data_IF_289153446771
#
_entry.id   IF_289153446771
#
_cell.length_a   1.000
_cell.length_b   1.000
_cell.length_c   1.000
_cell.angle_alpha   90.00
_cell.angle_beta   90.00
_cell.angle_gamma   90.00
#
_symmetry.space_group_name_H-M   'P 1'
#
loop_
_entity.id
_entity.type
_entity.pdbx_description
1 polymer ?
#
# COMPACT_ATOMS: atom_id res chain seq x y z
N UNK A 1 -38.81 43.80 -20.84
CA UNK A 1 -38.58 42.53 -19.89
C UNK A 1 -37.38 41.44 -20.46
N UNK A 2 -36.08 42.15 -20.23
CA UNK A 2 -35.11 41.21 -20.33
C UNK A 2 -35.01 39.99 -19.57
N UNK A 3 -34.75 39.12 -19.75
CA UNK A 3 -34.79 37.90 -19.42
C UNK A 3 -33.17 37.19 -19.06
N UNK A 4 -32.88 37.54 -18.26
CA UNK A 4 -31.28 37.45 -17.96
C UNK A 4 -31.25 36.06 -17.11
N UNK A 5 -30.37 35.44 -17.53
CA UNK A 5 -30.15 34.16 -17.65
C UNK A 5 -29.32 34.45 -16.87
N UNK A 6 -28.89 33.34 -16.03
CA UNK A 6 -27.87 33.05 -15.11
C UNK A 6 -28.06 31.74 -13.86
N UNK A 7 -28.45 30.70 -14.37
CA UNK A 7 -28.01 29.31 -13.84
C UNK A 7 -26.58 29.08 -13.73
N UNK A 8 -25.77 30.07 -13.29
CA UNK A 8 -24.51 29.78 -13.02
C UNK A 8 -24.35 28.67 -12.01
N UNK A 9 -23.78 27.39 -12.50
CA UNK A 9 -23.83 26.69 -11.25
C UNK A 9 -23.26 26.80 -10.50
N UNK A 10 -23.42 26.82 -9.47
CA UNK A 10 -22.85 27.14 -8.18
C UNK A 10 -22.03 26.36 -7.87
N UNK A 11 -20.95 26.51 -7.31
CA UNK A 11 -19.33 25.98 -7.00
C UNK A 11 -19.89 25.63 -5.63
N UNK A 12 -19.81 23.81 -6.33
CA UNK A 12 -20.31 23.38 -5.08
C UNK A 12 -18.70 22.59 -4.18
N UNK A 13 -18.32 23.48 -3.57
CA UNK A 13 -17.15 23.31 -2.31
C UNK A 13 -17.26 22.44 -1.32
N UNK A 14 -16.62 21.21 -1.14
CA UNK A 14 -16.25 19.98 -0.14
C UNK A 14 -17.02 21.38 1.69
N UNK A 15 -18.03 20.56 2.31
CA UNK A 15 -17.88 21.27 3.62
C UNK A 15 -16.81 20.99 4.35
N UNK A 16 -16.57 21.28 5.82
CA UNK A 16 -15.48 21.17 6.23
C UNK A 16 -15.99 19.84 6.82
N UNK A 17 -16.97 19.26 6.94
CA UNK A 17 -17.20 17.74 7.47
C UNK A 17 -16.75 16.94 6.42
N UNK A 18 -17.09 16.77 5.39
CA UNK A 18 -17.00 16.07 4.26
C UNK A 18 -15.63 15.87 3.82
N UNK A 19 -14.35 17.08 4.34
CA UNK A 19 -13.18 17.04 3.59
C UNK A 19 -12.65 15.90 4.28
N UNK A 20 -12.18 16.00 5.64
CA UNK A 20 -11.19 14.69 5.96
C UNK A 20 -11.68 13.39 5.71
N UNK A 21 -12.96 13.05 5.21
CA UNK A 21 -13.90 11.42 4.68
C UNK A 21 -13.44 11.59 3.40
N UNK A 22 -13.65 12.63 2.45
CA UNK A 22 -13.30 12.61 1.31
C UNK A 22 -11.61 11.90 1.12
N UNK A 23 -10.96 12.59 1.74
CA UNK A 23 -9.24 12.77 1.88
C UNK A 23 -8.99 11.28 2.37
N UNK A 24 -9.68 10.80 3.09
CA UNK A 24 -9.68 9.13 3.28
C UNK A 24 -10.46 8.19 2.22
N UNK A 25 -11.22 8.80 2.03
CA UNK A 25 -11.80 7.70 0.52
C UNK A 25 -10.74 7.98 -0.55
N UNK A 26 -9.92 8.91 -0.91
CA UNK A 26 -9.04 9.35 -1.74
C UNK A 26 -7.87 7.91 -1.58
N UNK A 27 -7.57 7.78 -0.32
CA UNK A 27 -6.13 6.76 0.50
C UNK A 27 -6.77 5.60 0.09
N UNK A 28 -7.99 5.41 0.48
CA UNK A 28 -8.96 4.03 0.31
C UNK A 28 -8.65 3.72 -1.70
N UNK A 29 -8.82 4.56 -1.71
CA UNK A 29 -8.87 3.93 -3.37
C UNK A 29 -7.84 3.74 -3.73
N UNK A 30 -6.73 4.61 -3.45
CA UNK A 30 -5.47 4.06 -4.33
C UNK A 30 -4.50 3.30 -3.09
N UNK A 31 -4.82 2.30 -2.29
CA UNK A 31 -4.71 1.01 -1.19
C UNK A 31 -5.20 0.25 -1.96
N UNK A 32 -6.08 0.09 -2.71
CA UNK A 32 -6.88 -0.45 -3.84
C UNK A 32 -6.73 -0.83 -5.36
N UNK A 33 -5.48 0.24 -5.53
CA UNK A 33 -5.68 0.28 -7.10
C UNK A 33 -3.94 -0.62 -7.47
N UNK A 34 -4.08 -1.70 -7.47
CA UNK A 34 -3.31 -2.35 -7.28
C UNK A 34 -1.99 -2.50 -8.84
N UNK A 35 -1.99 -1.16 -9.78
CA UNK A 35 -1.05 -1.12 -10.24
C UNK A 35 0.38 -0.14 -8.97
N UNK A 36 -0.70 0.99 -8.37
CA UNK A 36 0.03 1.61 -7.33
C UNK A 36 0.53 0.80 -6.43
N UNK A 37 0.36 -0.67 -5.99
CA UNK A 37 0.50 -1.52 -4.80
C UNK A 37 1.72 -2.36 -5.03
N UNK A 38 1.61 -2.50 -6.50
CA UNK A 38 2.72 -3.58 -7.02
C UNK A 38 4.02 -2.18 -6.99
N UNK A 39 3.67 -1.66 -7.81
CA UNK A 39 4.70 0.04 -7.62
C UNK A 39 5.30 0.24 -5.91
N UNK A 40 4.63 0.15 -5.48
CA UNK A 40 5.46 0.25 -3.85
C UNK A 40 6.00 -0.91 -3.42
N UNK A 41 5.51 -1.89 -3.75
CA UNK A 41 5.99 -3.21 -3.26
C UNK A 41 6.98 -3.86 -3.56
N UNK A 42 7.56 -3.07 -4.76
CA UNK A 42 8.62 -3.30 -5.45
C UNK A 42 9.36 -2.27 -5.96
N UNK A 43 8.92 -1.28 -5.04
CA UNK A 43 10.17 -0.19 -5.08
C UNK A 43 10.36 0.58 -6.63
N UNK A 44 9.66 0.37 -7.29
CA UNK A 44 9.59 0.46 -9.01
C UNK A 44 10.16 2.28 -8.99
N UNK A 45 9.76 3.34 -8.06
CA UNK A 45 10.32 4.24 -8.04
C UNK A 45 11.33 4.62 -6.77
N UNK A 46 12.04 3.71 -6.85
CA UNK A 46 12.82 3.39 -5.37
C UNK A 46 12.24 3.49 -4.05
N UNK A 47 13.12 3.81 -3.32
CA UNK A 47 12.79 3.37 -1.78
C UNK A 47 11.41 4.80 -1.55
N UNK A 48 11.71 5.73 -1.54
CA UNK A 48 10.79 6.78 -1.84
C UNK A 48 9.16 6.50 -2.58
N UNK A 49 9.10 5.63 -3.14
CA UNK A 49 7.82 5.14 -3.70
C UNK A 49 6.73 5.42 -2.66
N UNK A 50 6.84 4.87 -1.67
CA UNK A 50 5.86 4.80 -0.22
C UNK A 50 5.29 5.97 -0.26
N UNK A 51 6.44 6.73 0.01
CA UNK A 51 6.23 8.93 0.50
C UNK A 51 5.51 8.86 -1.07
N UNK A 52 6.09 8.87 -1.96
CA UNK A 52 5.26 9.94 -3.25
C UNK A 52 3.73 9.14 -3.35
N UNK A 53 3.55 7.81 -3.40
CA UNK A 53 2.34 7.42 -3.01
C UNK A 53 1.28 7.97 -1.78
N UNK A 54 1.86 8.64 -0.81
CA UNK A 54 1.20 8.97 0.52
C UNK A 54 0.73 10.35 -0.20
N UNK A 55 1.97 11.07 -0.68
CA UNK A 55 1.93 12.35 -1.09
C UNK A 55 0.79 12.77 -2.31
N UNK A 56 0.49 11.46 -2.96
CA UNK A 56 -0.44 11.73 -3.88
C UNK A 56 -2.05 11.89 -3.16
N UNK A 57 -2.28 11.44 -2.18
CA UNK A 57 -3.57 11.54 -1.94
C UNK A 57 -3.37 13.20 -1.43
N UNK A 58 -2.57 13.86 -0.90
CA UNK A 58 -2.84 15.20 -0.77
C UNK A 58 -2.34 15.97 -1.78
N UNK A 59 -1.92 15.48 -2.98
CA UNK A 59 -1.95 15.61 -4.53
C UNK A 59 -3.29 16.42 -5.57
N UNK A 60 -4.11 14.90 -5.26
CA UNK A 60 -5.34 14.74 -5.75
C UNK A 60 -6.33 16.07 -5.14
N UNK A 61 -6.86 15.58 -3.23
CA UNK A 61 -7.44 16.37 -2.39
C UNK A 61 -7.11 17.74 -2.70
N UNK A 62 -5.78 18.50 -3.27
CA UNK A 62 -5.67 19.79 -3.34
C UNK A 62 -6.38 20.13 -4.29
N UNK A 63 -5.91 19.43 -5.61
CA UNK A 63 -6.64 19.54 -6.97
C UNK A 63 -8.09 19.68 -7.17
N UNK A 64 -8.74 19.07 -6.01
CA UNK A 64 -10.61 19.10 -6.17
C UNK A 64 -10.31 19.86 -5.80
N UNK A 65 -9.89 20.53 -4.73
CA UNK A 65 -10.39 21.56 -3.60
C UNK A 65 -9.62 23.07 -4.12
N UNK A 66 -8.58 23.28 -4.67
CA UNK A 66 -8.17 24.53 -5.34
C UNK A 66 -8.72 24.58 -6.73
N UNK A 67 -9.24 23.51 -7.22
CA UNK A 67 -9.72 23.69 -9.16
C UNK A 67 -11.03 24.20 -8.84
N UNK A 68 -11.31 25.16 -10.55
CA UNK A 68 -12.86 25.82 -10.89
C UNK A 68 -13.40 25.00 -11.22
N UNK A 69 -13.00 24.09 -12.13
CA UNK A 69 -13.53 23.04 -12.98
C UNK A 69 -12.80 21.61 -13.32
N UNK A 70 -13.38 20.58 -13.14
CA UNK A 70 -12.04 19.46 -12.91
C UNK A 70 -13.26 18.45 -13.76
N UNK A 71 -12.10 17.74 -14.75
CA UNK A 71 -13.14 16.54 -15.87
C UNK A 71 -11.86 15.68 -15.71
N UNK A 72 -12.89 14.32 -16.20
CA UNK A 72 -12.11 13.11 -15.81
C UNK A 72 -10.93 12.93 -16.43
N UNK A 73 -11.04 13.33 -17.59
CA UNK A 73 -9.55 13.52 -17.94
C UNK A 73 -8.43 14.01 -17.72
N UNK A 74 -8.69 15.30 -16.95
CA UNK A 74 -7.60 15.83 -16.31
C UNK A 74 -7.02 15.14 -15.16
N UNK A 75 -7.96 14.73 -14.38
CA UNK A 75 -7.04 13.55 -13.25
C UNK A 75 -6.30 12.51 -13.45
N UNK A 76 -7.06 11.66 -14.57
CA UNK A 76 -6.60 10.69 -15.87
C UNK A 76 -5.10 10.84 -15.87
N UNK A 77 -5.05 12.05 -16.46
CA UNK A 77 -3.62 12.52 -16.77
C UNK A 77 -2.76 12.21 -15.55
N UNK A 78 -3.11 13.20 -14.53
CA UNK A 78 -2.44 13.16 -13.26
C UNK A 78 -2.20 11.94 -12.66
N UNK A 79 -2.90 11.33 -12.77
CA UNK A 79 -2.27 9.93 -12.00
C UNK A 79 -1.38 9.18 -13.17
N UNK A 80 -1.70 9.11 -14.38
CA UNK A 80 -1.00 8.31 -15.23
C UNK A 80 0.60 9.21 -15.14
N UNK A 81 0.42 10.64 -15.03
CA UNK A 81 1.75 10.79 -15.19
C UNK A 81 2.40 10.26 -13.45
N UNK A 82 1.71 10.48 -12.76
CA UNK A 82 2.62 10.06 -11.17
C UNK A 82 2.46 8.61 -10.89
N UNK A 83 2.73 7.90 -12.37
CA UNK A 83 2.82 6.88 -12.64
C UNK A 83 3.75 6.10 -13.03
N UNK A 84 4.46 7.17 -14.48
CA UNK A 84 5.24 7.39 -15.12
C UNK A 84 6.62 8.08 -14.15
N UNK A 85 6.33 8.81 -13.10
CA UNK A 85 6.41 9.48 -12.41
C UNK A 85 7.86 8.25 -11.52
N UNK A 86 6.67 7.41 -11.40
CA UNK A 86 7.20 6.70 -10.17
C UNK A 86 8.01 5.21 -10.96
N UNK A 87 8.75 5.18 -12.37
CA UNK A 87 8.62 4.43 -13.74
C UNK A 87 7.88 3.10 -13.19
N UNK A 88 6.48 3.59 -13.44
CA UNK A 88 5.61 2.56 -13.57
C UNK A 88 4.81 2.61 -14.66
N UNK A 89 4.30 1.96 -15.92
CA UNK A 89 3.88 2.05 -17.07
C UNK A 89 2.18 1.34 -16.98
N UNK A 90 0.60 1.94 -16.90
CA UNK A 90 -0.25 1.10 -16.94
C UNK A 90 -0.80 1.21 -18.08
N UNK A 91 -1.29 0.09 -18.73
CA UNK A 91 -1.80 0.02 -20.15
C UNK A 91 -3.20 -1.05 -19.88
N UNK A 92 -3.86 -0.87 -18.61
CA UNK A 92 -4.53 -2.06 -18.39
C UNK A 92 -6.24 -1.54 -18.05
N UNK A 93 -6.35 0.09 -18.52
CA UNK A 93 -7.00 0.90 -18.17
C UNK A 93 -7.07 1.62 -16.21
N UNK A 94 -6.61 0.61 -15.60
CA UNK A 94 -7.24 1.26 -14.19
C UNK A 94 -6.81 2.83 -13.65
N UNK A 95 -6.04 3.37 -14.38
CA UNK A 95 -5.37 4.56 -14.53
C UNK A 95 -7.55 5.55 -14.39
N UNK A 96 -7.80 5.29 -16.06
CA UNK A 96 -9.21 5.26 -16.43
C UNK A 96 -10.28 5.34 -14.99
N UNK A 97 -10.37 3.71 -14.75
CA UNK A 97 -11.19 3.36 -13.60
C UNK A 97 -10.99 4.37 -12.34
N UNK A 98 -9.79 4.57 -11.50
CA UNK A 98 -9.28 5.38 -10.46
C UNK A 98 -9.87 6.55 -10.68
N UNK A 99 -9.39 7.23 -11.53
CA UNK A 99 -10.13 9.25 -11.53
C UNK A 99 -11.68 8.83 -11.88
N UNK A 100 -12.53 7.98 -12.27
CA UNK A 100 -13.62 8.01 -12.60
C UNK A 100 -14.37 7.82 -11.11
N UNK A 101 -14.13 7.13 -10.19
CA UNK A 101 -14.31 6.40 -8.90
C UNK A 101 -14.03 7.55 -8.15
N UNK A 102 -12.76 8.61 -8.10
CA UNK A 102 -12.33 9.40 -7.54
C UNK A 102 -13.65 10.51 -7.69
N UNK A 103 -13.97 10.83 -8.65
CA UNK A 103 -14.97 11.68 -9.54
C UNK A 103 -16.37 11.38 -8.37
N UNK A 104 -16.72 9.71 -8.86
CA UNK A 104 -18.03 9.67 -8.08
C UNK A 104 -17.79 10.37 -6.52
N UNK A 105 -16.83 9.98 -6.36
CA UNK A 105 -16.67 10.08 -4.55
C UNK A 105 -16.40 11.23 -3.95
N UNK A 106 -15.85 12.72 -4.86
CA UNK A 106 -16.26 13.96 -4.75
C UNK A 106 -17.95 13.97 -4.71
N UNK A 107 -18.26 13.70 -5.81
CA UNK A 107 -19.95 13.88 -6.00
C UNK A 107 -20.83 13.15 -5.03
N UNK A 108 -20.57 12.17 -4.40
CA UNK A 108 -20.79 11.91 -3.46
C UNK A 108 -20.89 12.64 -2.00
N UNK A 109 -19.54 13.10 -1.79
CA UNK A 109 -19.12 14.10 -0.07
C UNK A 109 -19.74 15.72 -0.28
N UNK A 110 -20.32 15.93 -1.41
CA UNK A 110 -21.21 17.18 -1.94
C UNK A 110 -22.19 16.76 -1.08
N UNK A 111 -22.98 15.61 -2.10
CA UNK A 111 -24.30 15.26 -1.40
C UNK A 111 -24.17 14.94 0.11
N UNK A 112 -23.01 14.84 1.11
CA UNK A 112 -23.30 14.34 2.27
C UNK A 112 -23.48 12.75 2.56
N UNK A 113 -23.43 12.25 1.50
CA UNK A 113 -23.26 10.25 1.28
C UNK A 113 -21.97 10.05 1.64
N UNK A 114 -22.15 9.36 2.95
CA UNK A 114 -20.57 8.69 2.61
C UNK A 114 -20.58 7.18 2.49
N UNK A 115 -21.15 6.79 2.19
CA UNK A 115 -22.10 5.10 1.96
C UNK A 115 -20.72 4.37 0.86
N UNK A 116 -19.68 5.38 -0.19
CA UNK A 116 -19.22 4.42 -0.68
C UNK A 116 -17.53 4.41 0.50
N UNK A 117 -17.20 5.40 0.77
CA UNK A 117 -16.31 5.37 1.76
C UNK A 117 -16.09 4.20 2.74
N UNK A 118 -17.37 4.25 3.33
CA UNK A 118 -17.66 3.34 4.18
C UNK A 118 -17.42 1.88 4.08
N UNK A 119 -18.09 1.86 2.52
CA UNK A 119 -17.81 0.56 1.79
C UNK A 119 -16.56 0.39 1.68
N UNK A 120 -15.66 1.01 1.21
CA UNK A 120 -14.44 1.00 0.72
C UNK A 120 -13.26 0.84 2.17
N UNK A 121 -13.94 1.09 3.92
CA UNK A 121 -13.06 0.86 4.87
C UNK A 121 -13.92 -0.53 5.00
N UNK A 122 -14.72 -0.93 4.81
CA UNK A 122 -15.54 -2.39 5.48
C UNK A 122 -14.97 -3.45 4.57
N UNK A 123 -14.66 -2.90 3.02
CA UNK A 123 -13.82 -4.24 2.86
C UNK A 123 -12.54 -4.38 3.01
N UNK A 124 -12.18 -6.09 3.05
CA UNK A 124 -10.91 -6.10 2.99
C UNK A 124 -9.89 -5.87 1.88
N UNK A 125 -9.00 -5.36 2.01
CA UNK A 125 -8.25 -5.01 1.18
C UNK A 125 -7.88 -5.71 0.20
N UNK A 126 -7.92 -5.73 -1.26
CA UNK A 126 -7.38 -6.43 -2.34
C UNK A 126 -6.39 -7.40 -2.12
N UNK A 127 -6.26 -8.86 -2.03
CA UNK A 127 -4.64 -9.31 -1.64
C UNK A 127 -4.15 -9.64 -3.09
N UNK A 128 -3.30 -8.75 -3.55
CA UNK A 128 -2.18 -9.02 -4.69
C UNK A 128 -1.56 -9.99 -4.42
N UNK A 129 -2.11 -11.17 -5.53
CA UNK A 129 -1.04 -12.38 -5.33
C UNK A 129 0.12 -11.82 -5.70
N UNK A 130 1.06 -12.26 -5.11
CA UNK A 130 2.69 -12.46 -5.41
C UNK A 130 2.89 -13.44 -6.05
N UNK A 131 3.02 -13.03 -6.94
CA UNK A 131 3.40 -14.18 -8.26
C UNK A 131 4.97 -14.08 -7.52
N UNK A 132 5.37 -15.20 -6.64
CA UNK A 132 6.93 -15.63 -6.71
C UNK A 132 7.70 -15.63 -7.83
N UNK A 133 8.30 -14.63 -7.81
CA UNK A 133 9.69 -15.49 -8.99
C UNK A 133 10.32 -16.28 -8.54
N UNK A 134 10.54 -16.99 -9.60
CA UNK A 134 11.01 -18.41 -9.49
C UNK A 134 12.71 -17.72 -9.77
N UNK A 135 13.82 -17.79 -8.78
CA UNK A 135 14.80 -17.72 -8.53
C UNK A 135 15.08 -18.64 -9.86
N UNK A 136 15.31 -18.36 -11.06
CA UNK A 136 16.17 -19.31 -11.82
C UNK A 136 17.41 -19.40 -11.21
N UNK A 137 17.75 -20.88 -10.12
CA UNK A 137 18.80 -21.27 -10.13
C UNK A 137 19.55 -21.51 -11.47
N UNK A 138 20.53 -20.34 -11.25
CA UNK A 138 21.85 -20.69 -12.30
C UNK A 138 23.09 -21.70 -11.74
N UNK A 139 22.79 -22.98 -12.46
CA UNK A 139 23.75 -23.39 -12.46
C UNK A 139 24.31 -24.87 -13.44
N UNK A 140 24.90 -24.54 -13.59
CA UNK A 140 26.32 -26.07 -14.57
C UNK A 140 25.63 -25.95 -15.77
N UNK A 141 26.68 -26.26 -16.60
CA UNK A 141 28.18 -26.04 -16.92
C UNK A 141 28.57 -26.60 -18.09
N UNK A 142 29.21 -25.69 -18.58
CA UNK A 142 30.38 -26.46 -19.75
C UNK A 142 30.44 -26.18 -21.13
N UNK A 143 30.99 -26.01 -21.86
CA UNK A 143 31.67 -25.95 -22.89
C UNK A 143 33.03 -24.86 -23.39
N UNK A 144 34.45 -24.82 -23.19
CA UNK A 144 35.17 -24.92 -23.57
C UNK A 144 35.25 -23.94 -25.13
N UNK A 145 35.92 -22.95 -25.14
CA UNK A 145 36.63 -22.32 -25.92
C UNK A 145 37.65 -21.79 -25.50
N UNK A 146 38.97 -21.78 -26.25
CA UNK A 146 40.25 -21.36 -26.28
C UNK A 146 40.56 -20.20 -26.84
N UNK A 147 41.73 -18.88 -26.32
CA UNK A 147 41.90 -17.57 -26.97
C UNK A 147 42.29 -16.39 -26.94
N UNK A 148 43.51 -16.31 -26.42
CA UNK A 148 44.48 -15.42 -26.75
C UNK A 148 44.71 -14.02 -25.45
N UNK A 149 46.04 -13.81 -25.24
CA UNK A 149 46.51 -13.05 -24.49
C UNK A 149 46.65 -11.34 -25.47
N UNK A 150 46.65 -10.23 -24.53
CA UNK A 150 46.87 -9.10 -24.73
C UNK A 150 47.07 -8.22 -23.20
N UNK A 151 48.36 -8.32 -22.64
CA UNK A 151 48.58 -7.42 -21.78
C UNK A 151 48.22 -6.11 -22.00
N UNK A 152 47.61 -5.31 -20.75
CA UNK A 152 47.11 -4.28 -20.63
C UNK A 152 47.09 -3.40 -19.38
N UNK A 153 48.76 -2.80 -19.11
CA UNK A 153 49.33 -2.68 -17.86
C UNK A 153 48.49 -1.37 -17.63
N UNK A 154 48.11 -0.90 -16.35
CA UNK A 154 46.85 0.43 -16.04
C UNK A 154 46.75 0.51 -14.74
N UNK A 155 48.13 0.08 -13.29
CA UNK A 155 48.00 0.54 -11.91
C UNK A 155 47.65 1.73 -11.91
N UNK A 156 46.59 1.47 -10.62
CA UNK A 156 46.96 2.18 -9.48
C UNK A 156 45.51 2.30 -8.32
N UNK A 157 46.15 1.97 -7.32
CA UNK A 157 45.03 1.52 -5.66
C UNK A 157 44.67 2.65 -4.81
N UNK A 158 43.81 2.78 -4.48
CA UNK A 158 43.75 3.61 -3.08
C UNK A 158 42.66 2.94 -2.12
N UNK A 159 42.35 1.75 -1.39
CA UNK A 159 43.35 1.84 0.13
C UNK A 159 42.08 2.97 0.77
N UNK A 160 41.03 2.40 1.39
CA UNK A 160 41.19 2.43 2.98
C UNK A 160 41.36 3.27 3.73
N UNK A 161 39.71 3.66 4.43
CA UNK A 161 40.04 3.51 5.84
C UNK A 161 38.83 4.15 6.31
N UNK A 162 36.90 3.53 6.13
CA UNK A 162 36.95 2.82 8.18
C UNK A 162 37.68 3.70 9.08
N UNK A 163 36.58 4.06 9.93
CA UNK A 163 36.99 4.74 11.04
C UNK A 163 35.88 5.60 11.30
N UNK A 164 35.00 5.59 12.17
CA UNK A 164 34.95 5.00 13.58
C UNK A 164 33.39 5.06 14.25
N UNK A 165 32.06 4.94 14.71
CA UNK A 165 31.00 4.98 15.68
C UNK A 165 31.23 5.61 16.94
N UNK A 166 30.36 6.50 17.14
CA UNK A 166 29.77 7.02 18.31
C UNK A 166 30.53 8.26 19.21
N UNK A 167 30.00 8.92 19.93
CA UNK A 167 29.95 9.36 21.47
C UNK A 167 28.99 8.96 22.13
N UNK A 168 28.74 8.30 22.70
CA UNK A 168 27.94 7.57 23.64
C UNK A 168 28.18 8.34 24.96
N UNK A 169 26.97 9.37 25.47
CA UNK A 169 27.16 9.64 26.47
C UNK A 169 26.01 10.20 27.53
N UNK A 170 25.61 9.29 28.31
CA UNK A 170 24.58 9.54 29.31
C UNK A 170 24.51 8.55 30.31
N UNK A 171 24.58 8.42 31.23
CA UNK A 171 24.88 7.69 32.75
C UNK A 171 23.05 8.29 33.20
N UNK A 172 23.11 7.49 34.09
CA UNK A 172 22.04 7.36 36.04
C UNK A 172 20.59 7.79 35.29
N UNK A 173 19.61 7.38 35.75
CA UNK A 173 19.78 6.57 37.29
C UNK A 173 18.18 5.83 37.56
N UNK A 174 17.95 5.22 38.31
CA UNK A 174 16.94 4.50 38.97
C UNK A 174 15.65 5.15 39.62
N UNK A 175 14.38 4.11 39.29
CA UNK A 175 13.80 3.79 40.51
C UNK A 175 12.46 3.31 40.10
N UNK A 176 11.82 2.36 40.31
CA UNK A 176 11.17 2.24 41.75
C UNK A 176 10.67 0.63 41.71
N UNK A 177 11.02 -0.18 43.11
CA UNK A 177 10.42 -1.36 43.52
C UNK A 177 9.45 -2.17 42.74
N UNK A 178 10.10 -3.69 43.28
CA UNK A 178 9.87 -4.39 44.10
C UNK A 178 8.16 -5.27 43.96
N UNK A 179 8.55 -6.24 44.10
CA UNK A 179 6.86 -7.16 43.70
C UNK A 179 6.08 -7.42 44.52
N UNK A 180 4.78 -8.18 44.00
CA UNK A 180 4.21 -8.90 44.95
C UNK A 180 2.91 -10.17 43.45
N UNK A 181 3.27 -11.39 44.05
CA UNK A 181 2.00 -12.08 43.06
C UNK A 181 1.03 -12.55 44.15
N UNK A 182 -0.20 -12.31 43.66
CA UNK A 182 -1.00 -13.59 44.55
C UNK A 182 -2.60 -13.39 43.27
N UNK A 183 -3.17 -15.08 43.09
CA UNK A 183 -4.13 -15.24 42.71
C UNK A 183 -5.04 -14.95 43.12
N UNK A 184 -6.41 -15.01 42.11
CA UNK A 184 -7.89 -16.02 42.57
C UNK A 184 -8.51 -15.34 41.40
N UNK A 185 -9.18 -16.10 40.08
CA UNK A 185 -10.67 -16.90 40.77
C UNK A 185 -11.87 -15.92 40.50
N UNK A 186 -12.63 -15.86 39.90
CA UNK A 186 -13.63 -16.85 39.00
C UNK A 186 -14.80 -16.13 37.93
N UNK A 187 -15.27 -17.12 37.35
CA UNK A 187 -16.19 -16.60 35.86
C UNK A 187 -16.78 -15.29 36.02
N UNK A 188 -17.27 -15.56 34.21
CA UNK A 188 -18.51 -15.99 33.68
C UNK A 188 -18.38 -15.83 31.70
N UNK A 189 -17.76 -16.74 31.69
CA UNK A 189 -19.40 -17.01 30.47
C UNK A 189 -19.58 -15.83 29.65
N UNK A 190 -19.52 -15.47 28.24
CA UNK A 190 -20.30 -15.67 27.30
C UNK A 190 -20.07 -15.14 25.33
N UNK A 191 -20.39 -16.45 25.03
CA UNK A 191 -20.10 -17.13 23.91
C UNK A 191 -19.71 -15.87 22.63
N UNK A 192 -18.72 -16.39 21.52
CA UNK A 192 -19.02 -16.58 20.18
C UNK A 192 -17.76 -16.64 19.84
N UNK A 193 -17.14 -17.94 19.70
CA UNK A 193 -16.29 -18.64 18.84
C UNK A 193 -16.25 -19.49 18.03
N UNK A 194 -17.05 -20.08 17.33
CA UNK A 194 -17.71 -20.94 16.31
C UNK A 194 -16.46 -21.01 14.77
N UNK A 195 -15.53 -21.40 16.17
CA UNK A 195 -14.57 -22.43 14.45
C UNK A 195 -14.19 -23.38 14.96
N UNK A 196 -15.16 -24.61 13.88
CA UNK A 196 -14.76 -26.24 14.37
C UNK A 196 -13.45 -26.86 13.85
N UNK A 197 -12.65 -26.88 14.45
CA UNK A 197 -11.95 -27.72 14.41
C UNK A 197 -11.64 -29.04 13.83
N UNK A 198 -11.20 -29.23 12.72
CA UNK A 198 -11.18 -30.78 12.22
C UNK A 198 -9.97 -31.37 12.36
N UNK A 199 -10.58 -32.82 13.14
CA UNK A 199 -9.19 -33.30 13.94
C UNK A 199 -8.87 -34.26 12.78
N UNK A 200 -7.37 -33.90 12.40
CA UNK A 200 -7.16 -34.78 11.36
C UNK A 200 -6.78 -36.47 11.80
N UNK A 201 -7.66 -37.52 11.36
CA UNK A 201 -7.89 -38.52 12.02
C UNK A 201 -6.74 -39.23 11.69
N UNK A 202 -5.46 -39.70 12.21
CA UNK A 202 -4.18 -40.96 11.97
C UNK A 202 -4.93 -42.19 12.73
N UNK A 203 -4.99 -43.09 11.61
CA UNK A 203 -5.93 -44.32 11.07
C UNK A 203 -5.05 -45.33 11.99
N UNK A 204 -4.62 -45.74 12.67
CA UNK A 204 -3.83 -46.97 13.32
C UNK A 204 -4.48 -47.95 14.09
N UNK A 205 -4.31 -49.50 13.76
CA UNK A 205 -5.01 -50.58 14.85
C UNK A 205 -5.79 -50.49 14.76
N UNK A 206 -6.29 -51.98 14.54
CA UNK A 206 -6.03 -53.29 14.72
C UNK A 206 -7.15 -54.45 15.13
N UNK A 207 -6.90 -55.91 14.69
CA UNK A 207 -7.65 -56.84 15.18
C UNK A 207 -9.28 -57.06 14.84
N UNK A 208 -9.70 -58.36 14.59
CA UNK A 208 -10.23 -59.31 15.14
C UNK A 208 -10.48 -60.69 14.10
N UNK A 209 -9.83 -61.91 14.85
CA UNK A 209 -10.33 -63.09 14.46
C UNK A 209 -11.14 -64.15 14.01
N UNK A 210 -11.19 -64.93 13.22
CA UNK A 210 -12.48 -65.60 13.76
C UNK A 210 -13.50 -65.86 12.15
N UNK A 211 -13.33 -66.99 11.23
CA UNK A 211 -14.19 -68.34 11.60
C UNK A 211 -13.03 -69.17 10.53
#
# INVERSE_FOLDING_TARGET
>A
MEIDGGDGAARQDLSTEARPIFREGIGLTFSRWAALQMAIDHEWGGRNTRLRAEQLVDEVFDWFTQSKEFYADDLENLLFDFMLKINTEVEDGSVEEVAFNLMILYEECLKCNYTSVQNLSAQPQPAISHVRQKLYDDEDDSSDDEGDEMQGVGHQSSMMEKEESAPNSSPADMSVDKPIAEKTAEAEAEDKDGWTTVSSSRKKKGSRQQK
#
